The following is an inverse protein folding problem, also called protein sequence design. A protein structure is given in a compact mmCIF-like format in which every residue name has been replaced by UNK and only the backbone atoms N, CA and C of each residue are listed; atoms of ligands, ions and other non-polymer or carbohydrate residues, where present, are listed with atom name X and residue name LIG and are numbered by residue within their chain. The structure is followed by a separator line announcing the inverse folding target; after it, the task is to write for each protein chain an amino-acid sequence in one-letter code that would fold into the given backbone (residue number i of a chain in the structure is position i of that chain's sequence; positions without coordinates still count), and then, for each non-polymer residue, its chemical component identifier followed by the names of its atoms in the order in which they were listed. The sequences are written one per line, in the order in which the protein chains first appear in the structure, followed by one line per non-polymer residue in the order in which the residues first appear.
data_IF_911438960587
#
_entry.id   IF_911438960587
#
_cell.length_a   1.000
_cell.length_b   1.000
_cell.length_c   1.000
_cell.angle_alpha   90.00
_cell.angle_beta   90.00
_cell.angle_gamma   90.00
#
_symmetry.space_group_name_H-M   'P 1'
#
loop_
_entity.id
_entity.type
_entity.pdbx_description
1 polymer ?
#
# COMPACT_ATOMS: atom_id res chain seq x y z
N UNK A 1 -21.79 -14.51 -6.86
CA UNK A 1 -20.79 -13.52 -6.69
C UNK A 1 -20.46 -13.30 -5.65
N UNK A 2 -18.74 -13.86 -5.76
CA UNK A 2 -18.21 -13.64 -3.93
C UNK A 2 -17.97 -12.44 -3.70
N UNK A 3 -18.03 -11.76 -3.05
CA UNK A 3 -17.17 -10.31 -2.21
C UNK A 3 -16.37 -10.47 -1.73
N UNK A 4 -15.39 -10.16 -1.55
CA UNK A 4 -14.11 -9.86 -1.53
C UNK A 4 -13.65 -9.18 -0.06
N UNK A 5 -14.79 -7.99 -0.41
CA UNK A 5 -14.63 -6.88 0.93
C UNK A 5 -15.93 -6.74 1.76
N UNK A 6 -16.14 -6.82 2.94
CA UNK A 6 -17.18 -6.81 3.76
C UNK A 6 -17.43 -5.52 4.69
N UNK A 7 -18.55 -5.07 5.05
CA UNK A 7 -18.90 -4.20 6.19
C UNK A 7 -17.78 -4.26 7.62
N UNK A 8 -17.65 -5.64 7.75
CA UNK A 8 -16.42 -5.48 9.05
C UNK A 8 -15.27 -5.44 8.57
N UNK A 9 -14.36 -5.28 7.40
CA UNK A 9 -13.23 -4.81 7.26
C UNK A 9 -13.05 -3.45 7.01
N UNK A 10 -13.87 -2.59 6.37
CA UNK A 10 -14.57 -1.05 6.57
C UNK A 10 -14.27 -1.20 8.18
N UNK A 11 -14.90 -1.22 9.03
CA UNK A 11 -15.36 -1.18 10.27
C UNK A 11 -13.98 -1.48 11.16
N UNK A 12 -13.33 -2.76 10.84
CA UNK A 12 -11.96 -2.81 11.23
C UNK A 12 -10.76 -1.51 11.02
N UNK A 13 -10.97 -1.40 9.99
CA UNK A 13 -9.87 -0.58 9.24
C UNK A 13 -10.16 0.53 9.73
N UNK A 14 -11.31 1.23 10.10
CA UNK A 14 -12.14 2.50 10.81
C UNK A 14 -11.27 2.48 12.18
N UNK A 15 -11.82 1.46 12.88
CA UNK A 15 -11.02 1.04 14.27
C UNK A 15 -9.40 1.38 14.41
N UNK A 16 -9.18 0.56 13.37
CA UNK A 16 -7.62 0.40 13.69
C UNK A 16 -6.83 1.73 13.67
N UNK A 17 -7.56 2.69 12.35
CA UNK A 17 -7.41 4.33 11.98
C UNK A 17 -6.86 4.91 13.52
N UNK A 18 -8.48 5.10 14.03
CA UNK A 18 -8.89 5.49 15.28
C UNK A 18 -7.54 5.18 16.01
N UNK A 19 -7.82 3.98 16.37
CA UNK A 19 -6.40 3.98 17.51
C UNK A 19 -5.59 4.49 17.50
N UNK A 20 -4.98 4.08 15.98
CA UNK A 20 -3.19 4.86 15.58
C UNK A 20 -3.16 6.39 16.07
N UNK A 21 -4.45 6.63 15.91
CA UNK A 21 -4.62 8.35 16.36
C UNK A 21 -4.75 8.77 17.19
N UNK A 22 -5.43 7.53 18.15
CA UNK A 22 -5.72 8.25 19.77
C UNK A 22 -4.19 8.12 20.43
N UNK A 23 -3.43 6.95 20.13
CA UNK A 23 -2.21 6.46 20.39
C UNK A 23 -1.19 8.01 20.25
N UNK A 24 -1.40 7.81 19.11
CA UNK A 24 -0.38 9.51 19.05
C UNK A 24 -1.07 10.36 19.86
N UNK A 25 -2.39 11.02 19.55
CA UNK A 25 -2.85 11.60 20.75
C UNK A 25 -2.40 12.24 22.28
N UNK A 26 -2.44 10.71 22.71
CA UNK A 26 -2.15 10.19 24.22
C UNK A 26 -0.37 10.55 24.68
N UNK A 27 0.28 10.09 23.38
CA UNK A 27 1.86 10.32 23.88
C UNK A 27 1.92 12.02 23.89
N UNK A 28 1.67 12.64 22.40
CA UNK A 28 1.45 14.18 22.34
C UNK A 28 1.19 15.32 23.27
N UNK A 29 -0.01 14.84 24.02
CA UNK A 29 -1.10 15.19 25.50
C UNK A 29 0.32 15.24 26.73
N UNK A 30 0.81 13.89 26.38
CA UNK A 30 2.00 13.92 27.83
C UNK A 30 2.95 14.29 27.53
N UNK A 31 3.55 14.02 26.22
CA UNK A 31 4.74 15.10 25.98
C UNK A 31 4.72 16.56 26.81
N UNK A 32 3.07 16.79 25.62
CA UNK A 32 3.05 18.33 26.16
C UNK A 32 3.10 18.91 27.58
N UNK A 33 2.25 18.25 28.30
CA UNK A 33 2.25 18.13 30.08
C UNK A 33 3.78 17.85 30.65
N UNK A 34 4.80 17.12 30.00
CA UNK A 34 6.21 17.41 30.68
C UNK A 34 6.77 18.70 30.24
N UNK A 35 6.24 18.93 29.15
CA UNK A 35 6.91 20.56 28.56
C UNK A 35 6.57 21.46 29.74
N UNK A 36 5.19 21.67 29.95
CA UNK A 36 4.49 22.61 31.12
C UNK A 36 5.18 22.60 32.23
N UNK A 37 5.25 21.22 32.61
CA UNK A 37 5.58 21.01 33.77
C UNK A 37 7.13 21.54 34.17
N UNK A 38 7.80 21.01 33.54
CA UNK A 38 9.21 21.33 32.94
C UNK A 38 9.80 23.15 32.94
N UNK A 39 9.11 23.82 32.33
CA UNK A 39 9.17 25.51 32.34
C UNK A 39 8.10 25.41 33.20
N UNK A 40 7.51 25.54 33.80
CA UNK A 40 7.09 25.56 35.51
C UNK A 40 8.54 25.91 36.42
N UNK A 41 8.37 24.79 36.30
CA UNK A 41 10.13 24.59 37.53
C UNK A 41 11.00 25.11 37.07
N UNK A 42 11.32 25.17 35.87
CA UNK A 42 12.74 26.36 35.35
C UNK A 42 12.07 27.58 35.73
N UNK A 43 10.54 28.36 35.82
CA UNK A 43 10.27 29.75 36.27
C UNK A 43 10.77 29.71 38.00
N UNK A 44 10.23 28.47 38.50
CA UNK A 44 10.49 28.61 40.53
C UNK A 44 11.76 28.91 40.62
N UNK A 45 12.52 28.48 39.74
CA UNK A 45 14.18 28.56 40.12
C UNK A 45 14.39 29.66 40.92
N UNK A 46 15.56 30.18 41.52
CA UNK A 46 15.84 31.70 42.22
C UNK A 46 16.75 31.48 40.52
N UNK A 47 17.05 33.26 40.34
CA UNK A 47 18.17 33.27 39.38
C UNK A 47 19.88 32.93 39.56
N UNK A 48 20.47 32.63 38.68
CA UNK A 48 21.46 31.71 38.57
C UNK A 48 21.97 30.30 39.46
N UNK A 49 20.94 29.92 39.65
CA UNK A 49 20.76 28.55 40.45
C UNK A 49 21.49 27.23 39.30
N UNK A 50 22.32 26.24 40.48
CA UNK A 50 23.24 25.60 39.04
C UNK A 50 22.03 24.50 38.72
N UNK A 51 21.21 24.46 39.41
CA UNK A 51 19.82 23.28 38.73
C UNK A 51 19.52 23.44 37.75
N UNK A 52 19.63 25.09 36.99
CA UNK A 52 18.47 25.30 35.91
C UNK A 52 18.92 24.41 34.77
N UNK A 53 20.05 23.85 34.56
CA UNK A 53 20.37 23.14 33.70
C UNK A 53 19.92 21.55 33.52
N UNK A 54 18.92 21.85 34.40
CA UNK A 54 18.79 20.13 34.57
C UNK A 54 17.00 20.15 33.54
N UNK A 55 16.01 20.76 33.75
CA UNK A 55 15.47 21.00 32.79
C UNK A 55 15.41 21.13 31.73
N UNK A 56 16.01 22.18 31.25
CA UNK A 56 16.42 22.33 29.76
C UNK A 56 17.39 21.59 29.37
N UNK A 57 18.18 19.88 29.72
CA UNK A 57 18.66 19.40 29.09
C UNK A 57 17.56 17.99 29.44
N UNK A 58 16.48 18.09 30.22
CA UNK A 58 15.40 17.15 30.34
C UNK A 58 14.32 17.61 29.16
N UNK A 59 13.98 18.91 29.02
CA UNK A 59 13.22 19.29 27.87
C UNK A 59 13.69 18.83 26.24
N UNK A 60 15.48 19.28 26.20
CA UNK A 60 15.69 18.96 24.85
C UNK A 60 15.73 17.46 24.56
N UNK A 61 16.05 16.34 25.75
CA UNK A 61 16.30 15.20 24.87
C UNK A 61 14.70 14.16 25.15
N UNK A 62 13.51 14.85 26.00
CA UNK A 62 12.31 14.67 26.02
C UNK A 62 11.78 14.72 24.17
N UNK A 63 12.39 16.09 23.63
CA UNK A 63 11.68 16.65 22.40
C UNK A 63 12.37 15.46 21.32
N UNK A 64 13.82 15.51 21.38
CA UNK A 64 14.93 14.79 20.30
C UNK A 64 14.24 13.39 20.39
N UNK A 65 13.75 12.98 21.72
CA UNK A 65 13.02 11.32 21.57
C UNK A 65 11.62 10.97 21.12
N UNK A 66 11.27 12.29 21.56
CA UNK A 66 9.42 12.31 20.81
C UNK A 66 9.84 12.88 19.50
N UNK A 67 10.73 13.56 18.71
CA UNK A 67 10.75 13.70 17.34
C UNK A 67 11.14 12.45 16.41
N UNK A 68 12.06 11.88 17.29
CA UNK A 68 12.43 10.42 16.45
C UNK A 68 11.49 9.61 16.63
N UNK A 69 10.76 8.89 17.46
CA UNK A 69 9.61 8.08 17.32
C UNK A 69 8.46 8.53 16.69
N UNK A 70 7.78 10.10 16.91
CA UNK A 70 6.64 10.12 16.58
C UNK A 70 6.54 10.53 15.17
N UNK A 71 7.71 10.89 14.47
CA UNK A 71 7.04 11.50 13.43
C UNK A 71 7.87 10.20 12.20
N UNK A 72 8.88 8.83 12.63
CA UNK A 72 8.36 7.86 11.77
C UNK A 72 6.87 7.13 11.90
N UNK A 73 6.77 7.14 13.49
CA UNK A 73 5.21 6.41 13.69
C UNK A 73 4.22 6.84 12.51
N UNK A 74 4.14 8.53 12.88
CA UNK A 74 3.34 9.04 11.77
C UNK A 74 3.44 8.94 10.31
N UNK A 75 4.80 8.69 10.11
CA UNK A 75 4.84 8.89 8.55
C UNK A 75 4.89 7.24 7.64
N UNK A 76 4.73 6.41 8.52
CA UNK A 76 4.80 5.09 7.78
C UNK A 76 3.81 3.83 8.44
N UNK A 77 3.03 4.03 9.53
CA UNK A 77 2.56 2.99 10.17
C UNK A 77 0.56 4.27 9.89
N UNK A 78 0.52 5.44 10.21
CA UNK A 78 -0.68 6.26 9.96
C UNK A 78 -0.64 6.71 8.91
N UNK A 79 0.02 6.50 8.15
CA UNK A 79 -0.07 7.04 6.45
C UNK A 79 -0.60 5.94 5.81
N UNK A 80 -0.03 4.66 6.05
CA UNK A 80 -0.16 3.76 5.72
C UNK A 80 -2.12 3.28 5.54
N UNK A 81 -2.37 3.44 6.79
CA UNK A 81 -3.93 2.91 7.05
C UNK A 81 -4.72 3.86 6.63
N UNK A 82 -4.15 5.17 6.50
CA UNK A 82 -5.26 6.23 6.11
C UNK A 82 -5.01 5.74 4.47
N UNK A 83 -4.01 5.25 3.82
CA UNK A 83 -4.47 5.23 2.30
C UNK A 83 -5.23 3.52 2.23
N UNK A 84 -5.29 2.58 3.12
CA UNK A 84 -5.74 1.53 3.10
C UNK A 84 -7.34 2.09 3.14
N UNK A 85 -7.35 2.47 3.99
CA UNK A 85 -8.70 3.09 4.58
C UNK A 85 -9.59 4.01 3.30
N UNK A 86 -9.02 4.55 2.91
CA UNK A 86 -9.06 5.65 1.91
C UNK A 86 -9.50 4.56 0.55
N UNK A 87 -8.76 3.62 0.07
CA UNK A 87 -9.30 2.73 -1.17
C UNK A 87 -10.37 1.78 -0.71
N UNK A 88 -10.75 1.52 0.74
CA UNK A 88 -12.01 1.02 1.06
C UNK A 88 -12.94 2.47 0.91
N UNK A 89 -12.97 3.05 1.43
CA UNK A 89 -14.12 4.09 1.16
C UNK A 89 -14.29 4.08 -0.33
N UNK A 90 -13.15 4.29 -1.09
CA UNK A 90 -13.46 4.26 -2.64
C UNK A 90 -14.65 3.20 -3.02
N UNK A 91 -13.92 1.96 -2.48
CA UNK A 91 -14.75 0.71 -3.27
C UNK A 91 -16.00 0.88 -2.82
N UNK A 92 -16.20 1.47 -1.24
CA UNK A 92 -17.97 1.53 -1.07
C UNK A 92 -18.45 2.47 -1.47
N UNK A 93 -17.81 3.82 -2.03
CA UNK A 93 -19.37 5.52 -2.61
C UNK A 93 -18.71 5.17 -4.10
N UNK A 94 -17.41 4.34 -4.93
CA UNK A 94 -17.31 5.02 -6.19
C UNK A 94 -18.17 4.11 -7.08
N UNK A 95 -17.72 4.66 -8.30
CA UNK A 95 -18.30 3.43 -9.79
C UNK A 95 -17.57 2.66 -9.71
N UNK A 96 -18.72 1.31 -9.71
CA UNK A 96 -18.12 0.28 -10.08
C UNK A 96 -18.49 -0.17 -11.22
N UNK A 97 -17.21 -0.66 -12.44
CA UNK A 97 -17.69 -1.17 -13.49
C UNK A 97 -17.42 -2.90 -13.55
N UNK A 98 -18.24 -3.40 -14.25
CA UNK A 98 -18.65 -4.66 -14.58
C UNK A 98 -17.66 -5.12 -15.22
N UNK A 99 -16.67 -5.84 -15.46
CA UNK A 99 -15.51 -6.81 -16.63
C UNK A 99 -15.68 -7.90 -16.72
N UNK A 100 -15.75 -8.80 -18.25
CA UNK A 100 -15.87 -9.77 -18.07
C UNK A 100 -14.63 -10.25 -19.06
N UNK A 101 -13.46 -11.10 -18.43
CA UNK A 101 -12.40 -11.59 -19.17
C UNK A 101 -11.77 -12.76 -19.09
N UNK A 102 -11.21 -13.22 -19.65
CA UNK A 102 -10.35 -14.25 -19.29
C UNK A 102 -9.07 -14.48 -18.32
N UNK A 103 -8.73 -14.76 -17.62
CA UNK A 103 -7.31 -15.07 -16.42
C UNK A 103 -6.42 -15.83 -17.02
N UNK A 104 -5.48 -14.77 -17.09
CA UNK A 104 -4.29 -15.37 -17.52
C UNK A 104 -3.35 -16.37 -16.49
N UNK A 105 -2.65 -15.28 -15.28
CA UNK A 105 -2.07 -15.14 -14.86
C UNK A 105 -2.12 -14.36 -13.81
N UNK A 106 -1.32 -14.92 -11.96
CA UNK A 106 -1.09 -13.94 -11.00
C UNK A 106 0.20 -13.01 -11.61
N UNK A 107 0.69 -12.11 -10.99
CA UNK A 107 2.07 -11.07 -11.24
C UNK A 107 2.89 -11.91 -10.04
N UNK A 108 3.68 -12.41 -10.19
CA UNK A 108 4.52 -13.21 -9.42
C UNK A 108 5.11 -11.76 -8.21
N UNK A 109 5.75 -10.68 -8.88
CA UNK A 109 5.79 -9.77 -7.90
C UNK A 109 4.81 -8.58 -7.34
N UNK A 110 4.97 -8.79 -5.99
CA UNK A 110 4.28 -7.98 -4.86
C UNK A 110 4.16 -6.15 -5.75
N UNK A 111 3.40 -5.91 -6.01
CA UNK A 111 2.80 -4.53 -6.64
C UNK A 111 2.77 -3.72 -5.54
N UNK A 112 3.29 -2.61 -5.42
CA UNK A 112 2.72 -1.35 -4.59
C UNK A 112 1.82 -0.13 -5.74
N UNK A 113 0.16 -0.02 -5.47
CA UNK A 113 -0.27 0.74 -6.03
C UNK A 113 -0.64 1.57 -4.90
N UNK A 114 -0.61 3.08 -5.20
CA UNK A 114 -0.80 3.84 -4.06
C UNK A 114 0.26 3.93 -2.78
N UNK A 115 1.06 3.24 -2.72
CA UNK A 115 1.61 2.85 -2.01
C UNK A 115 0.99 1.53 -0.87
N UNK A 116 -0.03 1.08 -1.45
CA UNK A 116 -0.55 -0.05 -0.88
C UNK A 116 0.02 -1.61 -1.50
N UNK A 117 0.55 -2.53 -0.39
CA UNK A 117 0.60 -3.77 -1.62
C UNK A 117 -0.54 -4.05 -2.04
N UNK A 118 -0.13 -4.71 -3.69
CA UNK A 118 -1.23 -5.45 -4.21
C UNK A 118 -0.70 -6.60 -5.22
N UNK A 119 -1.82 -7.43 -4.92
CA UNK A 119 -1.69 -8.73 -6.17
C UNK A 119 -1.96 -8.63 -7.13
N UNK A 120 -0.96 -8.13 -8.51
CA UNK A 120 -1.71 -8.57 -9.97
C UNK A 120 -2.16 -9.55 -10.57
N UNK A 121 -3.41 -9.18 -11.07
CA UNK A 121 -3.93 -10.20 -11.74
C UNK A 121 -4.13 -9.99 -13.42
N UNK A 122 -3.58 -10.55 -13.81
CA UNK A 122 -3.40 -10.01 -15.40
C UNK A 122 -4.58 -11.07 -16.41
N UNK A 123 -5.56 -10.20 -17.21
CA UNK A 123 -6.55 -10.84 -17.87
C UNK A 123 -6.47 -10.42 -19.27
N UNK A 124 -6.63 -11.06 -20.00
CA UNK A 124 -6.99 -10.99 -21.44
C UNK A 124 -8.44 -10.16 -21.65
N UNK A 125 -8.68 -9.50 -22.50
CA UNK A 125 -9.89 -9.22 -23.22
C UNK A 125 -10.01 -8.70 -25.17
N UNK A 126 -10.79 -9.34 -25.50
CA UNK A 126 -10.54 -9.03 -27.47
C UNK A 126 -10.99 -7.72 -27.11
N UNK A 127 -9.99 -6.93 -28.09
CA UNK A 127 -10.26 -5.43 -28.55
C UNK A 127 -11.00 -5.42 -29.55
N UNK A 128 -12.63 -5.20 -29.54
CA UNK A 128 -12.95 -4.98 -31.04
C UNK A 128 -12.47 -3.76 -31.80
N UNK A 129 -11.80 -2.93 -31.41
CA UNK A 129 -11.15 -1.67 -32.09
C UNK A 129 -10.15 -1.79 -32.65
N UNK A 130 -9.20 -2.82 -32.26
CA UNK A 130 -7.88 -3.33 -32.62
C UNK A 130 -7.92 -4.62 -33.33
N UNK A 131 -8.79 -5.39 -33.09
CA UNK A 131 -8.54 -6.78 -33.44
C UNK A 131 -7.49 -7.58 -33.03
N UNK A 132 -7.37 -6.84 -31.53
CA UNK A 132 -6.09 -7.81 -31.16
C UNK A 132 -6.60 -8.43 -29.16
N UNK A 133 -5.80 -9.20 -29.24
CA UNK A 133 -5.89 -8.93 -27.54
C UNK A 133 -5.29 -8.15 -26.74
N UNK A 134 -5.65 -7.82 -25.88
CA UNK A 134 -5.20 -7.12 -25.00
C UNK A 134 -5.24 -7.27 -23.37
N UNK A 135 -4.15 -6.83 -22.57
CA UNK A 135 -3.87 -7.52 -21.79
C UNK A 135 -4.73 -6.09 -20.53
N UNK A 136 -5.13 -6.97 -19.37
CA UNK A 136 -6.10 -5.85 -18.57
C UNK A 136 -5.33 -5.88 -17.53
N UNK A 137 -5.09 -5.44 -16.28
CA UNK A 137 -4.71 -5.49 -15.16
C UNK A 137 -5.75 -4.97 -14.06
N UNK A 138 -5.54 -5.90 -12.92
CA UNK A 138 -6.67 -6.09 -11.84
C UNK A 138 -5.59 -5.94 -10.58
N UNK A 139 -6.24 -5.49 -9.74
CA UNK A 139 -5.27 -5.65 -8.38
C UNK A 139 -6.36 -6.64 -7.63
N UNK A 140 -5.77 -7.08 -6.45
CA UNK A 140 -5.98 -7.55 -5.32
C UNK A 140 -5.29 -7.66 -4.35
N UNK A 141 -6.35 -7.65 -3.16
CA UNK A 141 -5.56 -6.98 -1.98
C UNK A 141 -4.72 -8.69 -1.11
N UNK A 142 -3.08 -8.86 -0.89
CA UNK A 142 -2.42 -9.56 -0.19
C UNK A 142 -3.04 -9.65 0.84
N UNK A 143 -3.98 -8.83 1.64
CA UNK A 143 -4.21 -9.70 2.99
C UNK A 143 -5.96 -10.59 2.91
N UNK A 144 -6.19 -10.75 1.61
CA UNK A 144 -7.27 -11.81 1.53
C UNK A 144 -6.83 -12.82 0.84
N UNK A 145 -7.82 -14.28 1.06
CA UNK A 145 -7.25 -15.24 0.60
C UNK A 145 -7.31 -15.16 -0.96
N UNK A 146 -6.47 -15.39 -1.75
CA UNK A 146 -6.42 -15.49 -3.39
C UNK A 146 -7.41 -16.10 -3.93
N UNK A 147 -8.20 -15.88 -5.00
CA UNK A 147 -9.07 -16.30 -5.63
C UNK A 147 -8.53 -17.53 -6.48
N UNK A 148 -9.06 -19.03 -6.10
CA UNK A 148 -8.97 -20.23 -7.28
C UNK A 148 -9.04 -19.89 -8.42
N UNK A 149 -8.14 -18.88 -9.34
CA UNK A 149 -8.80 -19.03 -10.94
C UNK A 149 -7.12 -19.75 -11.25
N UNK A 150 -7.56 -20.44 -12.45
CA UNK A 150 -7.00 -20.56 -13.78
C UNK A 150 -6.77 -20.56 -14.55
N UNK A 151 -5.39 -20.65 -15.63
CA UNK A 151 -5.50 -19.75 -16.74
C UNK A 151 -6.74 -20.32 -17.76
N UNK A 152 -7.62 -19.29 -18.64
CA UNK A 152 -8.21 -19.90 -19.12
C UNK A 152 -9.81 -19.59 -18.63
N UNK A 153 -9.66 -19.38 -17.43
CA UNK A 153 -10.70 -19.01 -16.96
C UNK A 153 -11.66 -18.15 -17.70
N UNK A 154 -13.26 -17.89 -17.80
CA UNK A 154 -13.84 -16.90 -18.23
C UNK A 154 -14.32 -16.06 -16.62
N UNK A 155 -14.01 -15.08 -16.00
CA UNK A 155 -14.34 -14.51 -14.90
C UNK A 155 -15.11 -13.48 -15.51
N UNK A 156 -16.13 -13.30 -14.63
CA UNK A 156 -17.03 -11.69 -14.16
C UNK A 156 -16.34 -11.26 -12.60
N UNK A 157 -16.16 -9.71 -12.89
CA UNK A 157 -15.77 -8.94 -11.99
C UNK A 157 -15.88 -7.99 -11.99
N UNK A 158 -15.86 -7.45 -10.47
CA UNK A 158 -16.49 -5.84 -10.10
C UNK A 158 -15.21 -5.33 -9.77
N UNK A 159 -14.80 -4.46 -10.51
CA UNK A 159 -13.46 -3.07 -10.30
C UNK A 159 -13.94 -2.05 -10.17
N UNK A 160 -13.08 -1.24 -9.09
CA UNK A 160 -13.16 -0.04 -9.10
C UNK A 160 -11.78 0.51 -9.24
N UNK A 161 -11.19 1.43 -9.56
CA UNK A 161 -9.82 2.13 -10.02
C UNK A 161 -8.96 0.72 -10.07
N UNK A 162 -9.48 -0.10 -11.05
CA UNK A 162 -8.56 -1.72 -10.87
C UNK A 162 -8.23 -2.67 -9.87
N UNK A 163 -9.05 -2.19 -8.44
CA UNK A 163 -9.23 -2.70 -7.10
C UNK A 163 -10.81 -4.22 -7.84
N UNK A 164 -10.39 -5.19 -7.70
CA UNK A 164 -11.36 -6.27 -7.75
C UNK A 164 -12.13 -6.32 -6.41
N UNK A 165 -13.33 -5.66 -6.41
CA UNK A 165 -14.57 -6.07 -5.46
C UNK A 165 -14.90 -6.86 -5.37
N UNK A 166 -15.50 -7.65 -6.44
CA UNK A 166 -16.39 -8.85 -6.64
C UNK A 166 -16.12 -9.70 -7.51
N UNK A 167 -16.13 -11.17 -7.71
CA UNK A 167 -15.63 -12.39 -8.67
C UNK A 167 -16.96 -13.29 -8.85
N UNK A 168 -16.65 -13.52 -10.03
CA UNK A 168 -17.64 -15.10 -10.65
C UNK A 168 -16.87 -15.45 -11.46
N UNK A 169 -16.77 -16.87 -11.14
CA UNK A 169 -16.35 -17.70 -12.51
C UNK A 169 -17.46 -18.05 -13.45
N UNK A 170 -18.08 -17.61 -13.79
CA UNK A 170 -18.61 -18.21 -15.22
C UNK A 170 -18.13 -19.46 -15.87
N UNK A 171 -16.90 -19.38 -16.61
CA UNK A 171 -16.60 -21.10 -17.30
C UNK A 171 -15.19 -21.20 -16.60
N UNK A 172 -14.72 -22.33 -16.08
CA UNK A 172 -13.60 -22.76 -16.29
C UNK A 172 -12.91 -23.41 -17.76
N UNK A 173 -11.37 -23.20 -17.73
CA UNK A 173 -11.00 -23.32 -18.63
C UNK A 173 -11.65 -22.73 -20.62
N UNK A 174 -12.25 -21.76 -19.92
CA UNK A 174 -13.11 -21.69 -21.40
C UNK A 174 -12.44 -21.31 -22.52
N UNK A 175 -10.57 -20.84 -22.34
CA UNK A 175 -10.25 -20.24 -23.36
C UNK A 175 -8.47 -20.94 -23.06
N UNK A 176 -8.03 -21.85 -23.90
CA UNK A 176 -6.65 -21.90 -23.88
C UNK A 176 -5.62 -21.25 -24.50
N UNK A 177 -5.30 -20.35 -23.85
CA UNK A 177 -3.68 -19.40 -24.45
C UNK A 177 -2.77 -20.16 -25.02
N UNK A 178 -2.71 -20.23 -26.46
CA UNK A 178 -1.45 -20.56 -26.90
C UNK A 178 0.39 -20.50 -26.16
N UNK A 179 0.69 -20.67 -25.57
CA UNK A 179 2.05 -20.15 -25.13
C UNK A 179 2.73 -19.37 -26.13
N UNK A 180 2.60 -18.02 -25.22
CA UNK A 180 3.46 -16.78 -26.25
C UNK A 180 5.00 -17.61 -25.79
N UNK A 181 5.83 -18.14 -26.60
CA UNK A 181 7.17 -18.15 -26.66
C UNK A 181 7.61 -17.18 -25.63
N UNK A 182 8.33 -16.57 -24.32
CA UNK A 182 8.96 -15.98 -24.05
C UNK A 182 10.16 -15.67 -24.53
N UNK A 183 10.29 -14.69 -25.28
CA UNK A 183 11.80 -14.24 -26.31
C UNK A 183 12.21 -13.94 -25.07
N UNK A 184 13.03 -14.93 -24.84
CA UNK A 184 14.32 -14.06 -24.11
C UNK A 184 14.95 -12.66 -24.64
N UNK A 185 14.74 -12.27 -24.17
CA UNK A 185 16.02 -10.69 -24.33
C UNK A 185 17.00 -11.48 -23.59
N UNK A 186 17.81 -12.27 -24.78
CA UNK A 186 19.39 -12.09 -24.96
C UNK A 186 19.59 -10.39 -24.81
N UNK A 187 20.42 -10.32 -23.55
CA UNK A 187 21.23 -9.02 -23.50
C UNK A 187 22.64 -9.64 -23.70
N UNK A 188 22.69 -8.95 -25.30
CA UNK A 188 23.90 -8.85 -25.95
C UNK A 188 24.36 -7.63 -25.17
N UNK A 189 25.35 -8.24 -24.19
CA UNK A 189 26.41 -7.04 -23.52
C UNK A 189 27.21 -6.94 -24.72
N UNK A 190 27.15 -5.87 -24.96
CA UNK A 190 28.23 -4.99 -26.09
C UNK A 190 29.75 -5.05 -25.36
N UNK A 191 29.99 -6.10 -25.36
CA UNK A 191 31.85 -6.60 -25.30
C UNK A 191 32.45 -5.64 -25.61
N UNK A 192 32.95 -4.14 -25.39
CA UNK A 192 33.22 -2.93 -26.19
C UNK A 192 34.63 -3.20 -25.61
N UNK A 193 35.59 -3.64 -26.87
CA UNK A 193 37.07 -4.06 -26.54
C UNK A 193 37.87 -2.80 -27.14
N UNK A 194 38.46 -2.88 -26.20
CA UNK A 194 39.66 -1.74 -25.78
C UNK A 194 40.59 -1.97 -26.99
N UNK A 195 40.88 -1.64 -27.72
CA UNK A 195 42.00 -1.61 -29.18
C UNK A 195 42.99 -0.43 -28.65
N UNK A 196 44.00 -0.81 -27.71
CA UNK A 196 45.32 -0.30 -28.02
C UNK A 196 45.52 0.66 -29.35
N UNK A 197 46.11 1.54 -29.04
CA UNK A 197 47.40 2.20 -29.93
C UNK A 197 47.86 2.97 -29.78
N UNK A 198 49.08 3.22 -29.36
CA UNK A 198 50.21 3.20 -29.42
C UNK A 198 50.28 4.50 -30.99
N UNK A 199 50.62 5.43 -30.80
CA UNK A 199 51.92 6.61 -31.27
C UNK A 199 52.02 8.01 -30.42
#
# INVERSE_FOLDING_TARGET
MTSIYTDADFLSAYKQKQRIFSVFMVVTVAYLALCIAMLIYHITLPYADPRDTLPKMLTYIASALYVLTMFPFMAIKYSRIRRYFRILTFINEGMKAEERNYFYTFREKSLQKDNVDVVGCVFETWSKKKSEWMEREAYFDPEKPLPAFESGDYVRYIVQSNFIIQYDILEKHAYEFSEYEEDEEVDEEETTTQGEQEQ
#
